data_IF_521164915736
#
_entry.id   IF_521164915736
#
_cell.length_a   1.000
_cell.length_b   1.000
_cell.length_c   1.000
_cell.angle_alpha   90.00
_cell.angle_beta   90.00
_cell.angle_gamma   90.00
#
_symmetry.space_group_name_H-M   'P 1'
#
loop_
_entity.id
_entity.type
_entity.pdbx_description
1 polymer ?
#
# COMPACT_ATOMS: atom_id res chain seq x y z
N UNK A 1 3.23 -10.23 -28.64
CA UNK A 1 3.17 -11.31 -29.89
C UNK A 1 3.50 -10.51 -31.02
N UNK A 2 3.52 -10.71 -31.72
CA UNK A 2 4.28 -10.01 -33.39
C UNK A 2 2.95 -9.74 -33.64
N UNK A 3 2.25 -8.30 -34.03
CA UNK A 3 1.12 -8.70 -34.96
C UNK A 3 1.49 -7.58 -35.60
N UNK A 4 0.92 -7.63 -37.06
CA UNK A 4 1.37 -6.50 -38.42
C UNK A 4 0.03 -6.22 -39.17
N UNK A 5 0.65 -5.25 -40.45
CA UNK A 5 -0.63 -4.94 -41.06
C UNK A 5 0.50 -4.53 -42.18
N UNK A 6 -0.40 -4.93 -43.30
CA UNK A 6 0.28 -4.71 -44.72
C UNK A 6 -0.18 -3.83 -45.77
N UNK A 7 0.64 -2.90 -46.14
CA UNK A 7 0.11 -1.85 -47.03
C UNK A 7 0.73 -2.19 -48.48
N UNK A 8 0.05 -2.59 -49.31
CA UNK A 8 -0.12 -2.51 -50.82
C UNK A 8 0.15 -1.18 -51.47
N UNK A 9 1.22 -0.79 -52.48
CA UNK A 9 0.58 0.15 -53.39
C UNK A 9 1.47 -0.31 -54.51
N UNK A 10 0.66 0.11 -55.92
CA UNK A 10 1.01 0.43 -56.68
C UNK A 10 2.09 1.16 -57.74
N UNK A 11 3.20 0.98 -57.76
CA UNK A 11 3.67 -0.40 -58.80
C UNK A 11 4.01 -1.47 -57.87
N UNK A 12 3.86 -2.85 -57.42
CA UNK A 12 4.29 -3.65 -56.74
C UNK A 12 5.16 -3.55 -55.16
N UNK A 13 5.22 -2.10 -54.35
CA UNK A 13 5.24 -1.80 -53.29
C UNK A 13 4.86 -2.64 -51.96
N UNK A 14 4.94 -3.18 -51.37
CA UNK A 14 4.79 -3.97 -50.50
C UNK A 14 5.17 -3.34 -48.83
N UNK A 15 4.82 -2.70 -48.57
CA UNK A 15 5.21 -2.13 -46.73
C UNK A 15 4.81 -3.12 -45.83
N UNK A 16 5.41 -3.81 -45.14
CA UNK A 16 4.80 -4.59 -43.50
C UNK A 16 5.28 -3.33 -42.45
N UNK A 17 4.15 -3.52 -41.48
CA UNK A 17 4.21 -2.77 -40.39
C UNK A 17 4.40 -3.79 -39.54
N UNK A 18 5.18 -3.79 -38.37
CA UNK A 18 5.11 -4.40 -37.54
C UNK A 18 4.69 -3.99 -36.19
N UNK A 19 3.67 -3.90 -35.33
CA UNK A 19 3.88 -3.45 -34.25
C UNK A 19 3.79 -4.61 -32.99
N UNK A 20 4.45 -4.20 -31.96
CA UNK A 20 4.14 -4.99 -30.53
C UNK A 20 2.99 -5.25 -30.41
N UNK A 21 2.06 -6.26 -30.55
CA UNK A 21 0.80 -6.13 -29.49
C UNK A 21 1.38 -6.06 -28.08
N UNK A 22 0.88 -5.15 -27.32
CA UNK A 22 1.02 -5.36 -25.64
C UNK A 22 0.64 -6.24 -24.95
N UNK A 23 0.84 -7.15 -23.95
CA UNK A 23 0.69 -8.10 -23.33
C UNK A 23 0.27 -7.49 -22.00
N UNK A 24 -0.93 -7.92 -21.74
CA UNK A 24 -1.65 -7.68 -20.34
C UNK A 24 -1.41 -8.39 -19.08
N UNK A 25 -0.64 -7.79 -18.61
CA UNK A 25 -0.14 -8.59 -17.41
C UNK A 25 -0.83 -8.62 -16.01
N UNK A 26 -1.76 -7.96 -16.40
CA UNK A 26 -3.24 -8.18 -15.20
C UNK A 26 -4.35 -9.55 -15.63
N UNK A 27 -4.25 -9.95 -16.60
CA UNK A 27 -5.06 -10.84 -16.79
C UNK A 27 -4.73 -12.10 -16.13
N UNK A 28 -3.39 -12.28 -15.61
CA UNK A 28 -3.00 -13.48 -14.64
C UNK A 28 -3.44 -13.27 -13.37
N UNK A 29 -3.93 -14.50 -12.55
CA UNK A 29 -3.96 -14.53 -11.33
C UNK A 29 -5.40 -13.88 -11.38
N UNK A 30 -6.51 -14.72 -11.84
CA UNK A 30 -8.03 -14.40 -12.55
C UNK A 30 -8.13 -12.55 -11.76
N UNK A 31 -7.27 -11.83 -12.92
CA UNK A 31 -7.41 -10.18 -13.33
C UNK A 31 -6.45 -9.68 -12.05
N UNK A 32 -5.61 -10.23 -11.19
CA UNK A 32 -4.94 -9.88 -10.59
C UNK A 32 -3.67 -9.16 -10.76
N UNK A 33 -2.96 -9.54 -11.62
CA UNK A 33 -2.01 -9.61 -12.33
C UNK A 33 -0.95 -10.12 -11.39
N UNK A 34 0.26 -9.50 -11.27
CA UNK A 34 1.41 -9.92 -10.02
C UNK A 34 1.37 -9.29 -8.78
N UNK A 35 0.08 -8.14 -8.93
CA UNK A 35 -0.02 -7.52 -7.58
C UNK A 35 -0.62 -7.88 -6.47
N UNK A 36 -0.60 -7.14 -5.67
CA UNK A 36 -1.18 -7.21 -3.95
C UNK A 36 -2.57 -7.18 -4.54
N UNK A 37 -2.99 -6.20 -4.66
CA UNK A 37 -4.16 -5.79 -4.57
C UNK A 37 -4.71 -5.06 -6.43
N UNK A 38 -4.68 -3.47 -6.78
CA UNK A 38 -5.13 -3.78 -7.77
C UNK A 38 -3.74 -3.87 -8.62
N UNK A 39 -4.39 -4.24 -10.43
CA UNK A 39 -3.28 -4.26 -11.59
C UNK A 39 -4.13 -2.81 -12.32
N UNK A 40 -3.42 -2.44 -13.29
CA UNK A 40 -3.98 -1.53 -14.35
C UNK A 40 -2.60 -1.63 -15.29
N UNK A 41 -3.18 -2.22 -16.32
CA UNK A 41 -2.37 -2.60 -17.34
C UNK A 41 -1.97 -1.54 -18.36
N UNK A 42 -0.71 -1.28 -18.44
CA UNK A 42 0.09 0.03 -19.69
C UNK A 42 0.55 -0.07 -20.77
N UNK A 43 0.83 0.53 -21.67
CA UNK A 43 1.50 0.00 -22.76
C UNK A 43 2.94 -0.52 -22.20
N UNK A 44 3.52 -1.77 -22.78
CA UNK A 44 4.16 -2.25 -22.43
C UNK A 44 5.12 -2.96 -20.97
N UNK A 45 3.90 -2.40 -20.43
CA UNK A 45 4.58 -2.36 -18.62
C UNK A 45 2.53 -2.69 -17.71
N UNK A 46 2.97 -2.65 -16.45
CA UNK A 46 1.86 -2.63 -15.40
C UNK A 46 2.36 -1.95 -14.70
N UNK A 47 1.03 -1.45 -13.59
CA UNK A 47 1.31 -0.76 -12.49
C UNK A 47 0.31 -1.27 -11.28
N UNK A 48 0.88 -1.46 -9.99
CA UNK A 48 0.06 -2.09 -9.32
C UNK A 48 -0.61 -1.08 -8.24
N UNK A 49 -1.72 -0.88 -7.67
CA UNK A 49 -2.00 -0.11 -6.66
C UNK A 49 -2.80 -0.49 -5.34
N UNK A 50 -2.70 0.32 -4.38
CA UNK A 50 -3.07 -0.21 -3.21
C UNK A 50 -4.49 0.32 -2.54
N UNK A 51 -4.76 1.53 -3.53
CA UNK A 51 -6.60 1.78 -3.03
C UNK A 51 -7.25 0.96 -2.89
N UNK A 52 -7.17 -0.04 -3.00
CA UNK A 52 -8.31 -1.20 -2.73
C UNK A 52 -8.43 -1.61 -1.18
N UNK A 53 -6.99 -1.38 -0.77
CA UNK A 53 -6.23 -2.06 1.02
C UNK A 53 -6.17 -0.25 1.35
N UNK A 54 -7.39 0.24 2.40
CA UNK A 54 -7.08 1.08 2.92
C UNK A 54 -5.96 1.43 4.07
N UNK A 55 -5.33 2.34 4.32
CA UNK A 55 -4.39 2.69 4.79
C UNK A 55 -3.14 1.74 4.60
N UNK A 56 -3.11 1.61 3.07
CA UNK A 56 -1.82 0.88 2.92
C UNK A 56 -1.67 1.73 1.52
N UNK A 57 0.09 1.37 1.53
CA UNK A 57 0.99 2.20 -0.09
C UNK A 57 1.54 1.23 -0.23
N UNK A 58 2.00 1.89 -1.76
CA UNK A 58 2.64 0.49 -2.69
C UNK A 58 4.11 0.39 -1.97
N UNK A 59 4.58 -0.80 -1.47
CA UNK A 59 6.07 -0.67 -1.16
C UNK A 59 7.11 -0.72 -2.33
N UNK A 60 8.33 -0.72 -2.40
CA UNK A 60 9.66 0.07 -3.02
C UNK A 60 9.90 -1.27 -3.69
N UNK A 61 8.96 -2.32 -3.54
CA UNK A 61 8.99 -3.56 -4.98
C UNK A 61 7.82 -3.26 -6.26
N UNK A 62 7.30 -2.41 -5.35
CA UNK A 62 5.92 -2.15 -7.13
C UNK A 62 4.71 -2.56 -7.02
N UNK A 63 4.98 -3.96 -6.08
CA UNK A 63 3.92 -4.98 -5.98
C UNK A 63 3.36 -5.06 -4.56
N UNK A 64 3.77 -5.28 -3.99
CA UNK A 64 3.04 -5.01 -2.57
C UNK A 64 2.67 -3.80 -1.94
N UNK A 65 1.51 -4.04 -0.89
CA UNK A 65 1.44 -3.27 -0.05
C UNK A 65 1.56 -3.45 1.08
N UNK A 66 2.40 -1.99 1.89
CA UNK A 66 2.48 -2.02 3.40
C UNK A 66 1.96 -1.07 3.74
N UNK A 67 2.00 -1.39 4.91
CA UNK A 67 1.10 0.02 5.45
C UNK A 67 1.58 1.30 5.74
N UNK A 68 0.83 2.11 5.31
CA UNK A 68 1.21 3.56 5.31
C UNK A 68 1.38 3.76 6.62
N UNK A 69 2.62 4.13 7.37
CA UNK A 69 2.86 4.87 8.71
C UNK A 69 1.70 5.88 8.59
N UNK A 70 1.46 7.00 7.45
CA UNK A 70 -0.11 7.37 7.73
C UNK A 70 0.47 8.88 9.01
N UNK A 71 -0.79 9.04 9.94
CA UNK A 71 -0.52 9.51 10.70
C UNK A 71 0.84 9.49 11.77
N UNK A 72 1.28 8.84 12.19
CA UNK A 72 2.03 7.39 13.32
C UNK A 72 3.90 8.52 13.50
N UNK A 73 3.77 9.31 11.98
CA UNK A 73 4.87 10.43 12.82
C UNK A 73 4.25 11.76 13.07
N UNK A 74 2.90 11.94 13.30
CA UNK A 74 2.30 12.91 13.66
C UNK A 74 1.72 12.52 14.84
N UNK A 75 1.52 11.62 15.26
CA UNK A 75 0.57 11.05 16.56
C UNK A 75 1.04 11.37 17.60
N UNK A 76 2.56 11.17 17.49
CA UNK A 76 3.02 12.05 19.55
C UNK A 76 3.14 10.38 20.17
N UNK A 77 2.80 9.34 19.58
CA UNK A 77 3.11 7.71 20.50
C UNK A 77 4.05 7.96 21.56
N UNK A 78 4.07 7.54 22.67
CA UNK A 78 5.55 7.49 23.52
C UNK A 78 5.90 6.03 23.09
N UNK A 79 5.83 5.09 22.59
CA UNK A 79 6.21 3.92 22.05
C UNK A 79 6.80 3.65 20.67
N UNK A 80 5.09 2.82 20.97
CA UNK A 80 4.69 2.13 19.58
C UNK A 80 3.61 2.64 18.83
N UNK A 81 3.58 3.31 17.61
CA UNK A 81 1.98 3.55 16.75
C UNK A 81 2.13 2.45 15.75
N UNK A 82 0.98 1.78 15.45
CA UNK A 82 0.39 1.17 14.72
C UNK A 82 -0.87 2.36 13.80
N UNK A 83 -0.43 2.49 12.27
CA UNK A 83 -1.47 2.64 11.54
C UNK A 83 -2.19 2.02 10.72
N UNK A 84 -3.94 2.21 11.58
CA UNK A 84 -4.42 1.12 10.75
C UNK A 84 -5.65 1.78 10.28
N UNK A 85 -5.83 1.37 8.82
CA UNK A 85 -6.91 2.39 7.87
C UNK A 85 -6.58 3.53 7.88
N UNK A 86 -5.46 4.01 8.22
CA UNK A 86 -5.12 5.57 8.13
C UNK A 86 -5.56 6.37 9.26
N UNK A 87 -5.80 5.52 10.63
CA UNK A 87 -5.68 6.23 11.73
C UNK A 87 -4.48 5.94 12.77
N UNK A 88 -4.08 6.46 13.53
CA UNK A 88 -2.80 6.20 14.40
C UNK A 88 -3.59 5.29 15.82
N UNK A 89 -2.67 4.77 15.95
CA UNK A 89 -2.90 3.88 17.86
C UNK A 89 -1.60 3.73 18.01
N UNK A 90 -1.22 4.12 19.39
CA UNK A 90 -0.47 3.96 20.11
C UNK A 90 -0.24 2.60 20.88
N UNK A 91 0.46 2.25 20.89
CA UNK A 91 0.67 0.79 21.68
C UNK A 91 1.89 0.55 22.64
N UNK A 92 1.26 0.17 23.62
CA UNK A 92 2.08 -0.12 24.86
C UNK A 92 3.37 -1.71 25.05
N UNK A 93 4.74 -1.58 25.57
CA UNK A 93 4.98 -2.57 25.43
C UNK A 93 4.27 -3.26 26.74
N UNK A 94 5.03 -4.37 27.23
CA UNK A 94 4.21 -5.68 28.45
C UNK A 94 4.65 -4.54 29.02
N UNK A 95 3.88 -4.40 29.95
CA UNK A 95 3.95 -4.35 31.85
C UNK A 95 3.29 -2.77 31.88
N UNK A 96 3.07 -1.68 30.23
CA UNK A 96 3.02 -1.01 30.53
C UNK A 96 1.36 -0.13 29.56
N UNK A 97 0.79 0.28 30.38
CA UNK A 97 -1.03 0.68 30.14
C UNK A 97 -0.65 2.28 29.41
N UNK A 98 -1.78 1.90 28.48
CA UNK A 98 -1.98 3.45 27.64
C UNK A 98 -3.17 4.44 28.92
N UNK A 99 -2.17 5.77 28.66
CA UNK A 99 -2.45 6.65 29.42
C UNK A 99 -4.27 7.17 28.89
N UNK A 100 -4.63 8.40 29.70
CA UNK A 100 -5.99 9.01 28.64
C UNK A 100 -5.73 9.60 27.89
N UNK A 101 -4.50 10.30 27.82
CA UNK A 101 -4.04 10.79 26.65
C UNK A 101 -3.98 9.90 24.73
N UNK A 102 -4.32 8.68 25.37
CA UNK A 102 -4.41 7.91 23.97
C UNK A 102 -2.89 7.48 23.62
N UNK A 103 -1.79 8.13 23.98
CA UNK A 103 -0.72 8.31 23.99
C UNK A 103 0.65 8.08 24.01
N UNK A 104 0.68 8.26 25.68
CA UNK A 104 1.75 7.87 27.04
C UNK A 104 1.40 6.55 27.36
N UNK A 105 2.32 5.96 27.63
CA UNK A 105 2.51 4.80 27.99
C UNK A 105 2.85 4.78 29.77
N UNK A 106 2.72 3.98 30.96
CA UNK A 106 2.64 4.19 32.19
C UNK A 106 2.43 3.19 33.09
N UNK A 107 3.32 2.90 33.83
CA UNK A 107 3.07 1.81 34.95
C UNK A 107 1.74 2.12 35.84
N UNK A 108 1.12 0.87 35.54
CA UNK A 108 -0.51 0.72 37.09
C UNK A 108 -0.01 1.54 37.93
N UNK A 109 1.38 1.61 38.50
CA UNK A 109 2.24 2.64 39.61
C UNK A 109 1.59 3.71 39.96
N UNK A 110 1.53 4.51 38.76
CA UNK A 110 1.42 5.99 38.76
C UNK A 110 0.06 6.18 38.59
N UNK A 111 -1.20 5.22 38.01
CA UNK A 111 -2.61 5.52 38.03
C UNK A 111 -3.07 5.36 39.22
N UNK A 112 -2.49 3.96 40.47
CA UNK A 112 -2.80 3.95 41.70
C UNK A 112 -2.75 5.29 42.66
N UNK A 113 -1.91 5.66 42.53
CA UNK A 113 -1.31 6.88 43.32
C UNK A 113 -2.41 7.93 43.12
N UNK A 114 -3.12 8.03 42.21
CA UNK A 114 -4.54 9.25 42.07
C UNK A 114 -5.71 8.69 42.98
N UNK A 115 -5.70 7.91 43.10
CA UNK A 115 -6.79 6.89 43.46
C UNK A 115 -6.68 7.05 45.77
N UNK A 116 -5.47 7.36 45.62
CA UNK A 116 -5.42 7.51 47.47
C UNK A 116 -5.11 9.12 47.98
N UNK A 117 -5.44 9.86 46.83
CA UNK A 117 -5.19 11.22 47.69
C UNK A 117 -6.47 11.87 47.93
N UNK A 118 -7.19 11.51 48.26
CA UNK A 118 -8.55 11.74 49.41
C UNK A 118 -8.79 11.42 50.97
N UNK A 119 -8.11 11.57 51.28
CA UNK A 119 -8.80 11.62 52.95
C UNK A 119 -8.23 12.86 53.74
#
# INVERSE_FOLDING_TARGET
MKAGFKVNFPPKINIAFHYRADVNECLLRNGHGPCQDTCINLWASYNCSCQGLPGTRLAVDGHSCEDDAGECPKAGCSHQCLSTMGRPFCLCPVGLHLGDDWKTCGSLRHYALLLFCSN
#
